data_IF_677717600597
#
_entry.id   IF_677717600597
#
_cell.length_a   1.000
_cell.length_b   1.000
_cell.length_c   1.000
_cell.angle_alpha   90.00
_cell.angle_beta   90.00
_cell.angle_gamma   90.00
#
_symmetry.space_group_name_H-M   'P 1'
#
loop_
_entity.id
_entity.type
_entity.pdbx_description
1 polymer ?
#
# COMPACT_ATOMS: atom_id res chain seq x y z
N UNK A 1 20.70 21.78 -8.25
CA UNK A 1 19.79 22.88 -7.82
C UNK A 1 20.27 22.49 -6.08
N UNK A 2 20.56 24.12 -5.73
CA UNK A 2 20.61 24.22 -4.42
C UNK A 2 19.70 24.84 -3.38
N UNK A 3 19.56 24.11 -2.28
CA UNK A 3 18.23 24.46 -1.44
C UNK A 3 19.06 25.31 0.26
N UNK A 4 18.42 26.16 0.19
CA UNK A 4 18.37 26.86 1.15
C UNK A 4 17.72 27.01 2.09
N UNK A 5 17.14 26.51 3.06
CA UNK A 5 15.98 26.43 3.77
C UNK A 5 16.50 26.89 5.25
N UNK A 6 15.15 28.18 5.65
CA UNK A 6 15.22 28.58 7.35
C UNK A 6 14.33 27.35 8.15
N UNK A 7 15.14 26.56 9.09
CA UNK A 7 13.91 25.50 9.86
C UNK A 7 13.78 26.32 10.59
N UNK A 8 12.31 25.95 11.58
CA UNK A 8 11.86 26.34 12.81
C UNK A 8 12.65 25.24 13.69
N UNK A 9 12.42 25.56 15.24
CA UNK A 9 13.57 24.64 16.18
C UNK A 9 12.86 23.73 16.36
N UNK A 10 11.40 23.02 16.11
CA UNK A 10 10.66 21.77 16.09
C UNK A 10 11.04 21.09 14.97
N UNK A 11 11.38 21.39 13.80
CA UNK A 11 11.67 20.93 12.64
C UNK A 11 13.07 20.00 12.74
N UNK A 12 14.01 21.14 13.15
CA UNK A 12 15.43 21.18 13.44
C UNK A 12 15.35 19.71 14.55
N UNK A 13 14.68 19.66 15.16
CA UNK A 13 14.56 18.42 16.40
C UNK A 13 13.76 16.80 15.15
N UNK A 14 12.99 17.19 14.82
CA UNK A 14 12.14 15.88 13.79
C UNK A 14 13.76 15.58 12.72
N UNK A 15 14.27 16.73 11.91
CA UNK A 15 15.39 16.51 11.19
C UNK A 15 16.73 15.50 12.17
N UNK A 16 17.18 16.31 13.10
CA UNK A 16 17.87 15.10 14.08
C UNK A 16 17.40 13.86 14.84
N UNK A 17 16.56 14.17 14.71
CA UNK A 17 16.16 12.31 15.08
C UNK A 17 15.76 11.59 14.07
N UNK A 18 15.68 11.58 13.22
CA UNK A 18 15.35 10.86 11.71
C UNK A 18 16.91 10.47 11.21
N UNK A 19 18.19 11.72 11.38
CA UNK A 19 19.44 11.24 11.40
C UNK A 19 19.98 10.20 11.75
N UNK A 20 19.41 9.94 13.48
CA UNK A 20 19.98 9.09 14.32
C UNK A 20 19.42 7.77 14.48
N UNK A 21 18.14 7.77 13.22
CA UNK A 21 17.37 6.30 13.75
C UNK A 21 18.11 5.88 12.32
N UNK A 22 18.35 6.57 11.29
CA UNK A 22 18.69 5.50 9.98
C UNK A 22 19.52 5.83 9.48
N UNK A 23 20.86 6.60 9.96
CA UNK A 23 22.05 6.78 9.51
C UNK A 23 22.38 7.89 8.41
N UNK A 24 21.36 8.68 7.98
CA UNK A 24 20.60 9.38 6.67
C UNK A 24 21.66 10.37 6.79
N UNK A 25 22.30 10.97 6.00
CA UNK A 25 22.34 11.99 5.78
C UNK A 25 21.36 13.42 5.65
N UNK A 26 21.10 14.44 6.00
CA UNK A 26 20.38 15.77 5.49
C UNK A 26 19.71 15.17 4.35
N UNK A 27 20.24 15.32 3.01
CA UNK A 27 20.46 15.15 1.32
C UNK A 27 19.56 13.92 1.44
N UNK A 28 19.50 12.83 1.90
CA UNK A 28 18.63 11.71 1.85
C UNK A 28 17.50 11.73 2.64
N UNK A 29 17.62 12.25 3.57
CA UNK A 29 16.24 12.83 4.20
C UNK A 29 15.31 13.55 3.95
N UNK A 30 16.06 14.78 2.69
CA UNK A 30 15.10 15.98 1.94
C UNK A 30 15.33 15.13 0.80
N UNK A 31 15.80 14.29 -0.06
CA UNK A 31 15.25 13.27 -1.33
C UNK A 31 14.03 12.44 -0.84
N UNK A 32 13.85 11.64 -0.15
CA UNK A 32 12.74 10.88 0.48
C UNK A 32 11.71 11.48 0.91
N UNK A 33 11.66 12.79 1.58
CA UNK A 33 10.73 13.52 1.98
C UNK A 33 9.91 14.18 0.66
N UNK A 34 10.71 14.78 -0.70
CA UNK A 34 10.58 15.28 -1.51
C UNK A 34 9.77 13.96 -2.61
N UNK A 35 9.95 12.73 -2.96
CA UNK A 35 10.01 11.59 -3.24
C UNK A 35 8.07 11.58 -2.25
N UNK A 36 8.19 11.05 -1.24
CA UNK A 36 7.30 10.54 -0.83
C UNK A 36 5.96 12.29 -0.58
N UNK A 37 6.22 13.32 -0.73
CA UNK A 37 5.24 14.40 -1.39
C UNK A 37 4.84 14.60 -2.23
N UNK A 38 5.52 14.40 -3.29
CA UNK A 38 5.46 14.66 -4.52
C UNK A 38 4.59 12.94 -5.15
N UNK A 39 4.62 11.70 -4.40
CA UNK A 39 3.80 10.69 -4.02
C UNK A 39 2.25 10.90 -3.95
N UNK A 40 2.24 11.40 -2.95
CA UNK A 40 0.94 11.89 -2.05
C UNK A 40 0.28 12.96 -2.95
N UNK A 41 0.66 14.24 -3.26
CA UNK A 41 0.27 14.98 -4.67
C UNK A 41 -0.25 14.66 -5.89
N UNK A 42 0.84 13.64 -6.56
CA UNK A 42 0.67 13.02 -7.52
C UNK A 42 -0.33 11.39 -7.72
N UNK A 43 0.00 11.19 -6.92
CA UNK A 43 -1.22 9.59 -6.67
C UNK A 43 -2.15 10.08 -6.15
N UNK A 44 -2.69 11.56 -6.70
CA UNK A 44 -4.27 11.59 -6.13
C UNK A 44 -4.95 10.56 -7.01
N UNK A 45 -6.06 9.81 -6.64
CA UNK A 45 -6.76 8.57 -7.43
C UNK A 45 -7.19 8.88 -8.57
N UNK A 46 -6.97 9.67 -9.21
CA UNK A 46 -7.62 9.75 -10.51
C UNK A 46 -7.37 8.44 -11.82
N UNK A 47 -6.73 7.90 -11.00
CA UNK A 47 -5.81 6.73 -11.81
C UNK A 47 -5.82 5.26 -11.03
N UNK A 48 -6.46 5.69 -9.82
CA UNK A 48 -6.25 4.16 -8.63
C UNK A 48 -7.48 3.39 -8.98
N UNK A 49 -9.01 3.91 -8.96
CA UNK A 49 -10.17 2.97 -9.21
C UNK A 49 -10.55 3.08 -10.55
N UNK A 50 -10.23 3.96 -11.09
CA UNK A 50 -10.51 3.61 -12.78
C UNK A 50 -9.98 2.67 -13.67
N UNK A 51 -8.32 2.58 -12.87
CA UNK A 51 -7.25 1.61 -13.70
C UNK A 51 -7.93 0.54 -12.91
N UNK A 52 -8.21 0.03 -11.82
CA UNK A 52 -8.54 -0.94 -11.21
C UNK A 52 -9.52 -1.74 -11.88
N UNK A 53 -10.54 -0.90 -12.35
CA UNK A 53 -11.74 -1.20 -12.82
C UNK A 53 -11.50 -1.91 -14.53
N UNK A 54 -10.65 -1.10 -14.85
CA UNK A 54 -10.66 -0.83 -16.14
C UNK A 54 -9.18 -2.39 -16.29
N UNK A 55 -8.84 -2.97 -15.48
CA UNK A 55 -7.50 -3.92 -15.21
C UNK A 55 -8.45 -5.01 -15.32
N UNK A 56 -8.25 -5.92 -15.61
CA UNK A 56 -9.29 -7.37 -15.18
C UNK A 56 -8.50 -7.62 -13.78
N UNK A 57 -8.36 -6.68 -12.67
CA UNK A 57 -8.52 -7.26 -11.51
C UNK A 57 -10.01 -7.04 -11.00
N UNK A 58 -11.03 -6.88 -11.39
CA UNK A 58 -12.41 -6.81 -10.88
C UNK A 58 -12.87 -7.73 -12.04
N UNK A 59 -13.05 -9.22 -11.31
CA UNK A 59 -13.28 -10.00 -11.86
C UNK A 59 -12.64 -11.18 -12.35
N UNK A 60 -11.45 -10.74 -12.08
CA UNK A 60 -10.70 -12.11 -12.16
C UNK A 60 -10.38 -13.52 -11.19
N UNK A 61 -11.29 -13.28 -10.52
CA UNK A 61 -11.74 -14.64 -9.49
C UNK A 61 -12.51 -15.42 -10.60
N UNK A 62 -11.85 -16.70 -10.77
CA UNK A 62 -12.48 -17.42 -11.54
C UNK A 62 -13.20 -18.56 -10.23
N UNK A 63 -14.76 -18.61 -10.68
CA UNK A 63 -15.36 -19.43 -9.51
C UNK A 63 -17.04 -19.41 -10.10
N UNK A 64 -17.82 -20.96 -9.71
CA UNK A 64 -19.10 -20.71 -10.72
C UNK A 64 -19.97 -19.69 -9.88
N UNK A 65 -20.73 -19.45 -10.53
CA UNK A 65 -22.00 -18.26 -10.45
C UNK A 65 -22.49 -17.97 -9.50
N UNK A 66 -22.82 -19.30 -9.01
CA UNK A 66 -23.38 -19.33 -7.70
C UNK A 66 -22.27 -19.47 -6.04
N UNK A 67 -20.98 -19.10 -6.86
CA UNK A 67 -20.21 -19.33 -5.43
C UNK A 67 -20.23 -18.43 -4.61
N UNK A 68 -20.98 -17.45 -4.05
CA UNK A 68 -21.56 -16.57 -3.27
C UNK A 68 -22.20 -17.27 -2.35
N UNK A 69 -22.63 -17.73 -2.94
CA UNK A 69 -23.97 -18.41 -2.22
C UNK A 69 -24.11 -19.94 -1.51
N UNK A 70 -22.71 -20.65 -2.79
CA UNK A 70 -22.46 -21.85 -1.94
C UNK A 70 -20.76 -21.89 -1.55
N UNK A 71 -20.24 -20.98 -1.55
CA UNK A 71 -18.98 -21.14 -0.69
C UNK A 71 -19.04 -21.70 0.31
N UNK A 72 -20.04 -21.66 1.25
CA UNK A 72 -19.40 -22.19 2.99
C UNK A 72 -20.20 -23.76 2.26
N UNK A 73 -21.18 -23.95 1.88
CA UNK A 73 -20.96 -25.23 1.61
C UNK A 73 -19.98 -26.44 0.89
N UNK A 74 -19.92 -25.62 -0.43
CA UNK A 74 -18.24 -26.52 -1.17
C UNK A 74 -17.36 -26.60 -0.39
N UNK A 75 -16.83 -25.30 0.61
CA UNK A 75 -15.95 -25.41 1.21
C UNK A 75 -15.86 -26.67 2.37
N UNK A 76 -17.02 -27.03 2.78
CA UNK A 76 -17.38 -27.72 4.18
C UNK A 76 -17.04 -29.11 3.31
N UNK A 77 -18.13 -29.47 2.18
CA UNK A 77 -17.78 -30.91 1.22
C UNK A 77 -16.46 -31.09 0.99
N UNK A 78 -15.14 -29.89 0.64
CA UNK A 78 -14.13 -29.79 0.11
C UNK A 78 -13.20 -30.74 1.56
N UNK A 79 -13.68 -30.13 2.76
CA UNK A 79 -12.81 -30.80 4.14
C UNK A 79 -13.73 -31.60 4.21
N UNK A 80 -14.69 -32.25 4.28
CA UNK A 80 -15.23 -33.41 4.98
C UNK A 80 -14.93 -34.29 3.86
N UNK A 81 -14.42 -34.57 2.16
CA UNK A 81 -14.06 -35.37 1.64
C UNK A 81 -12.61 -35.35 1.89
N UNK A 82 -11.74 -34.73 2.30
CA UNK A 82 -10.57 -34.96 2.66
C UNK A 82 -10.03 -35.02 3.92
N UNK A 83 -11.12 -35.05 4.98
CA UNK A 83 -10.79 -35.76 6.82
C UNK A 83 -12.04 -36.43 6.68
N UNK A 84 -12.41 -36.99 5.94
CA UNK A 84 -14.33 -38.08 6.47
C UNK A 84 -13.66 -38.61 7.59
N UNK A 85 -13.24 -38.49 8.43
CA UNK A 85 -13.49 -39.15 9.85
C UNK A 85 -12.68 -38.58 11.04
N UNK A 86 -13.27 -37.55 11.30
CA UNK A 86 -13.22 -36.46 12.22
C UNK A 86 -14.13 -35.85 12.97
#
# INVERSE_FOLDING_TARGET
MRINARLEEEDVRKLEALKQLDHHTTTEIIKEAINVLYRQKMVHPKGSIRALLESDFVGCAEGPENGSQTYKQDVMDYVDAKHPDS
#
